data_IF_552834571814
#
_entry.id   IF_552834571814
#
_cell.length_a   1.000
_cell.length_b   1.000
_cell.length_c   1.000
_cell.angle_alpha   90.00
_cell.angle_beta   90.00
_cell.angle_gamma   90.00
#
_symmetry.space_group_name_H-M   'P 1'
#
loop_
_entity.id
_entity.type
_entity.pdbx_description
1 polymer ?
#
# COMPACT_ATOMS: atom_id res chain seq x y z
N UNK A 1 4.92 -24.76 8.96
CA UNK A 1 4.03 -23.92 8.95
C UNK A 1 2.93 -22.61 8.16
N UNK A 2 2.03 -23.02 8.49
CA UNK A 2 1.47 -21.58 7.10
C UNK A 2 0.75 -20.68 7.14
N UNK A 3 0.61 -19.51 6.85
CA UNK A 3 -0.15 -18.45 7.18
C UNK A 3 -0.44 -17.95 6.07
N UNK A 4 -2.03 -17.93 5.50
CA UNK A 4 -2.70 -17.38 4.55
C UNK A 4 -3.23 -15.92 5.08
N UNK A 5 -2.71 -14.92 3.55
CA UNK A 5 -3.31 -14.14 3.85
C UNK A 5 -4.41 -14.04 2.45
N UNK A 6 -5.59 -13.03 2.94
CA UNK A 6 -6.45 -12.42 1.88
C UNK A 6 -6.52 -10.67 1.94
N UNK A 7 -7.30 -10.32 0.38
CA UNK A 7 -7.20 -9.31 0.39
C UNK A 7 -8.18 -9.03 -0.56
N UNK A 8 -9.53 -8.68 0.23
CA UNK A 8 -10.69 -9.06 -0.74
C UNK A 8 -11.11 -7.27 -1.20
N UNK A 9 -11.14 -7.11 -2.02
CA UNK A 9 -11.82 -6.20 -2.72
C UNK A 9 -13.58 -6.76 -3.23
N UNK A 10 -14.10 -5.98 -3.95
CA UNK A 10 -15.43 -5.82 -4.25
C UNK A 10 -15.75 -7.14 -5.56
N UNK A 11 -14.52 -7.03 -6.22
CA UNK A 11 -14.48 -7.74 -7.26
C UNK A 11 -13.25 -8.95 -7.43
N UNK A 12 -12.47 -8.60 -6.47
CA UNK A 12 -11.49 -9.86 -6.64
C UNK A 12 -11.05 -9.89 -5.41
N UNK A 13 -10.48 -10.84 -4.93
CA UNK A 13 -9.67 -11.67 -3.76
C UNK A 13 -7.99 -12.55 -3.84
N UNK A 14 -7.24 -11.37 -3.50
CA UNK A 14 -5.45 -11.47 -3.63
C UNK A 14 -5.75 -12.46 -2.38
N UNK A 15 -4.34 -12.94 -2.28
CA UNK A 15 -3.70 -13.89 -1.83
C UNK A 15 -2.45 -14.40 -1.85
N UNK A 16 -1.75 -14.73 -0.32
CA UNK A 16 -0.54 -14.72 -0.24
C UNK A 16 -0.55 -16.21 0.53
N UNK A 17 0.40 -17.06 0.12
CA UNK A 17 0.43 -17.99 0.93
C UNK A 17 1.91 -18.20 2.06
N UNK A 18 2.53 -18.23 2.85
CA UNK A 18 3.70 -18.27 3.76
C UNK A 18 4.21 -19.15 4.63
N UNK A 19 5.07 -19.86 3.85
CA UNK A 19 5.65 -20.85 4.93
C UNK A 19 6.49 -20.01 6.44
N UNK A 20 6.25 -20.04 7.76
CA UNK A 20 6.71 -19.28 8.50
C UNK A 20 8.21 -20.03 8.98
N UNK A 21 8.22 -21.48 8.85
CA UNK A 21 9.18 -22.12 9.56
C UNK A 21 10.57 -21.66 8.28
N UNK A 22 9.90 -21.42 7.19
CA UNK A 22 11.17 -21.12 5.87
C UNK A 22 11.31 -20.11 5.71
N UNK A 23 10.38 -19.11 6.49
CA UNK A 23 10.56 -18.04 5.93
C UNK A 23 10.59 -17.68 4.27
N UNK A 24 9.58 -18.02 3.37
CA UNK A 24 9.30 -18.19 2.06
C UNK A 24 7.56 -17.85 1.40
N UNK A 25 7.44 -17.41 1.03
CA UNK A 25 6.25 -17.34 -0.14
C UNK A 25 6.05 -18.49 -0.76
N UNK A 26 5.61 -19.42 -0.28
CA UNK A 26 4.98 -20.59 -1.36
C UNK A 26 4.67 -19.99 -2.55
N UNK A 27 3.06 -19.72 -2.49
CA UNK A 27 2.39 -18.99 -3.66
C UNK A 27 2.07 -17.69 -3.67
N UNK A 28 1.28 -17.20 -4.63
CA UNK A 28 0.43 -15.98 -4.74
C UNK A 28 -0.63 -15.50 -5.58
N UNK A 29 -1.47 -15.32 -5.36
CA UNK A 29 -2.23 -15.18 -6.83
C UNK A 29 -3.35 -14.27 -6.32
N UNK A 30 -4.54 -14.30 -7.29
CA UNK A 30 -5.72 -13.33 -7.27
C UNK A 30 -6.84 -14.47 -7.71
N UNK A 31 -7.81 -13.90 -7.19
CA UNK A 31 -9.13 -14.02 -8.29
C UNK A 31 -9.90 -13.38 -8.45
N UNK A 32 -10.08 -13.00 -10.32
CA UNK A 32 -10.72 -12.00 -10.72
C UNK A 32 -12.07 -11.89 -10.96
N UNK A 33 -12.90 -10.41 -11.11
CA UNK A 33 -14.34 -10.96 -11.58
C UNK A 33 -15.20 -11.83 -10.38
N UNK A 34 -14.75 -11.65 -9.37
CA UNK A 34 -15.43 -12.27 -8.28
C UNK A 34 -16.91 -11.53 -8.19
N UNK A 35 -18.11 -11.88 -8.02
CA UNK A 35 -20.03 -12.20 -8.27
C UNK A 35 -19.87 -11.44 -9.61
N UNK A 36 -18.95 -11.51 -10.65
CA UNK A 36 -19.31 -11.20 -12.06
C UNK A 36 -18.95 -12.53 -13.02
N UNK A 37 -19.94 -12.81 -14.20
CA UNK A 37 -19.22 -13.39 -15.35
C UNK A 37 -17.77 -13.48 -15.89
N UNK A 38 -17.06 -14.87 -15.84
CA UNK A 38 -16.25 -15.03 -16.15
C UNK A 38 -15.09 -14.84 -15.20
N UNK A 39 -14.69 -15.33 -13.91
CA UNK A 39 -14.20 -15.08 -13.01
C UNK A 39 -13.07 -16.31 -12.98
N UNK A 40 -11.67 -15.88 -13.09
CA UNK A 40 -10.67 -16.16 -13.19
C UNK A 40 -9.79 -16.32 -12.39
N UNK A 41 -8.91 -17.56 -11.71
CA UNK A 41 -7.89 -17.44 -10.81
C UNK A 41 -6.67 -17.25 -11.65
N UNK A 42 -5.61 -16.61 -11.17
CA UNK A 42 -4.07 -16.83 -11.47
C UNK A 42 -3.49 -17.22 -10.38
N UNK A 43 -2.80 -18.15 -10.61
CA UNK A 43 -2.23 -18.47 -9.47
C UNK A 43 -0.50 -18.72 -9.71
N UNK A 44 0.31 -18.49 -8.98
CA UNK A 44 1.90 -18.24 -9.21
C UNK A 44 2.22 -18.96 -7.66
N UNK A 45 2.59 -20.42 -8.25
CA UNK A 45 3.55 -21.09 -6.88
C UNK A 45 5.08 -21.24 -7.23
N UNK A 46 5.82 -20.65 -6.04
CA UNK A 46 6.78 -20.64 -6.08
C UNK A 46 7.61 -21.69 -7.10
N UNK A 47 8.63 -21.78 -7.69
CA UNK A 47 9.09 -22.49 -8.62
C UNK A 47 8.14 -23.57 -9.62
N UNK A 48 7.59 -23.03 -9.61
CA UNK A 48 6.22 -23.99 -11.20
C UNK A 48 5.78 -22.56 -12.16
N UNK A 49 5.47 -23.11 -12.84
CA UNK A 49 4.67 -22.49 -14.28
C UNK A 49 3.22 -21.87 -13.67
N UNK A 50 2.87 -20.57 -13.81
CA UNK A 50 2.10 -19.70 -13.48
C UNK A 50 0.80 -20.63 -14.34
N UNK A 51 0.16 -20.40 -13.29
CA UNK A 51 -1.45 -21.10 -13.68
C UNK A 51 -2.91 -20.47 -13.43
N UNK A 52 -3.87 -20.75 -14.76
CA UNK A 52 -4.30 -19.62 -14.54
C UNK A 52 -5.75 -20.73 -15.01
N UNK A 53 -6.89 -20.03 -14.19
CA UNK A 53 -7.86 -21.00 -14.15
C UNK A 53 -9.19 -20.50 -14.42
N UNK A 54 -10.42 -20.18 -15.34
CA UNK A 54 -11.34 -19.89 -15.46
C UNK A 54 -12.44 -20.74 -14.85
N UNK A 55 -13.11 -20.40 -13.57
CA UNK A 55 -14.61 -20.74 -12.91
C UNK A 55 -14.92 -19.97 -12.17
N UNK A 56 -16.12 -20.07 -11.92
CA UNK A 56 -17.24 -18.87 -11.77
C UNK A 56 -17.37 -18.54 -10.11
N UNK A 57 -17.28 -17.73 -9.38
CA UNK A 57 -17.41 -17.10 -8.49
C UNK A 57 -18.55 -16.41 -8.65
N UNK A 58 -19.82 -16.36 -8.09
CA UNK A 58 -20.71 -15.99 -7.95
C UNK A 58 -20.92 -14.91 -6.56
N UNK A 59 -20.29 -15.55 -5.61
CA UNK A 59 -19.57 -15.30 -4.23
C UNK A 59 -18.55 -14.84 -4.02
N UNK A 60 -17.85 -14.25 -3.12
CA UNK A 60 -16.80 -14.02 -1.80
C UNK A 60 -16.09 -15.80 -1.27
N UNK A 61 -17.06 -16.63 -0.87
CA UNK A 61 -17.38 -17.81 -0.38
C UNK A 61 -16.47 -18.62 -1.99
N UNK A 62 -17.03 -18.69 -2.73
CA UNK A 62 -16.41 -19.66 -3.70
C UNK A 62 -14.86 -19.07 -4.27
N UNK A 63 -14.91 -17.60 -4.05
CA UNK A 63 -13.45 -17.57 -4.68
C UNK A 63 -12.13 -17.71 -3.51
N UNK A 64 -12.72 -17.79 -2.37
CA UNK A 64 -12.32 -18.64 -1.41
C UNK A 64 -12.04 -20.56 -1.14
N UNK A 65 -13.27 -20.85 -1.64
CA UNK A 65 -13.14 -22.33 -2.22
C UNK A 65 -12.33 -22.44 -2.86
N UNK A 66 -12.53 -21.80 -4.40
CA UNK A 66 -11.15 -22.05 -5.17
C UNK A 66 -9.85 -21.70 -4.84
N UNK A 67 -9.56 -20.69 -4.21
CA UNK A 67 -8.19 -20.77 -3.69
C UNK A 67 -7.78 -21.87 -3.04
N UNK A 68 -8.92 -22.00 -1.81
CA UNK A 68 -7.87 -23.28 -0.90
C UNK A 68 -7.99 -24.71 -2.10
N UNK A 69 -8.87 -24.89 -2.75
CA UNK A 69 -8.89 -26.63 -3.82
C UNK A 69 -7.81 -26.15 -4.58
N UNK A 70 -7.08 -24.88 -4.95
CA UNK A 70 -5.75 -24.57 -5.66
C UNK A 70 -4.56 -25.05 -4.94
N UNK A 71 -4.56 -24.35 -4.27
CA UNK A 71 -3.61 -24.20 -2.86
C UNK A 71 -3.57 -25.84 -2.75
N UNK A 72 -4.20 -26.79 -2.65
CA UNK A 72 -4.31 -28.49 -2.30
C UNK A 72 -4.09 -29.07 -3.28
N UNK A 73 -4.42 -28.85 -4.88
CA UNK A 73 -4.41 -29.70 -6.30
C UNK A 73 -2.40 -30.17 -6.30
N UNK A 74 -2.80 -31.26 -6.42
CA UNK A 74 -1.78 -32.57 -6.62
C UNK A 74 -0.59 -31.98 -8.10
N UNK A 75 -1.23 -30.93 -8.68
CA UNK A 75 -0.32 -30.64 -9.59
C UNK A 75 0.40 -29.35 -9.39
N UNK A 76 -0.70 -28.57 -9.45
CA UNK A 76 -0.35 -26.65 -9.00
C UNK A 76 0.03 -26.50 -7.83
N UNK A 77 -1.09 -26.85 -6.84
CA UNK A 77 -1.03 -26.71 -4.96
C UNK A 77 0.36 -26.69 -4.88
N UNK A 78 0.58 -25.99 -3.28
CA UNK A 78 2.35 -25.81 -2.54
C UNK A 78 1.74 -26.68 -1.17
N UNK A 79 0.58 -26.91 -1.17
CA UNK A 79 -0.01 -27.67 0.73
C UNK A 79 -0.37 -29.01 0.66
N UNK A 80 -0.03 -29.64 1.01
CA UNK A 80 -1.00 -30.93 1.10
C UNK A 80 -2.38 -31.06 1.33
N UNK A 81 -2.80 -30.38 3.08
CA UNK A 81 -3.75 -30.40 3.15
C UNK A 81 -4.31 -28.50 3.64
N UNK A 82 -5.69 -28.60 3.97
CA UNK A 82 -5.88 -27.48 4.86
C UNK A 82 -5.65 -27.08 6.14
N UNK A 83 -5.19 -28.16 6.49
CA UNK A 83 -4.55 -28.36 8.33
C UNK A 83 -3.23 -27.81 8.28
N UNK A 84 -2.49 -27.46 7.33
CA UNK A 84 -0.88 -26.62 7.81
C UNK A 84 -1.47 -24.94 7.91
N UNK A 85 -2.74 -24.69 7.31
CA UNK A 85 -2.77 -23.40 7.81
C UNK A 85 -3.26 -23.02 9.19
N UNK A 86 -2.81 -22.23 9.58
CA UNK A 86 -2.37 -22.22 11.27
C UNK A 86 -3.02 -20.68 11.33
N UNK A 87 -3.44 -19.52 10.58
CA UNK A 87 -3.84 -18.31 10.62
C UNK A 87 -3.79 -17.53 9.57
N UNK A 88 -5.15 -17.16 9.26
CA UNK A 88 -5.23 -16.14 8.09
C UNK A 88 -5.13 -15.03 8.71
N UNK A 89 -4.43 -14.06 7.86
CA UNK A 89 -4.36 -12.51 8.00
C UNK A 89 -5.51 -12.23 6.90
N UNK A 90 -6.31 -10.82 7.20
CA UNK A 90 -7.27 -10.21 6.54
C UNK A 90 -6.68 -8.61 6.55
N UNK A 91 -6.61 -8.30 5.26
CA UNK A 91 -6.55 -7.10 4.82
C UNK A 91 -7.97 -5.80 5.07
N UNK A 92 -7.98 -5.15 6.29
CA UNK A 92 -9.32 -4.32 6.02
C UNK A 92 -8.73 -3.00 6.20
N UNK A 93 -9.02 -2.03 4.83
CA UNK A 93 -9.40 -1.13 4.88
C UNK A 93 -9.25 0.38 5.69
N UNK A 94 -10.64 0.06 6.26
CA UNK A 94 -10.82 1.11 7.36
C UNK A 94 -11.45 0.81 8.83
N UNK A 95 -10.68 1.08 9.73
CA UNK A 95 -10.77 0.48 11.03
C UNK A 95 -11.32 1.57 11.91
N UNK A 96 -11.86 2.82 11.32
CA UNK A 96 -12.30 4.52 11.84
C UNK A 96 -11.73 4.57 13.42
N UNK A 97 -11.71 5.00 14.34
CA UNK A 97 -11.40 5.00 15.54
C UNK A 97 -11.24 4.05 16.46
N UNK A 98 -11.76 3.04 16.46
CA UNK A 98 -11.97 1.83 17.24
C UNK A 98 -10.86 1.10 16.83
N UNK A 99 -10.27 1.07 15.85
CA UNK A 99 -8.66 0.57 15.62
C UNK A 99 -7.22 1.14 15.59
N UNK A 100 -6.48 0.92 16.56
CA UNK A 100 -4.85 1.69 16.80
C UNK A 100 -4.53 0.65 16.12
N UNK A 101 -5.01 -0.62 16.31
CA UNK A 101 -3.82 -2.14 15.65
C UNK A 101 -4.77 -3.16 15.41
N UNK A 102 -3.94 -3.97 14.47
CA UNK A 102 -4.17 -5.26 13.88
C UNK A 102 -5.32 -6.47 15.19
N UNK A 103 -5.87 -7.18 14.80
CA UNK A 103 -6.70 -7.70 16.08
C UNK A 103 -6.99 -9.19 15.40
N UNK A 104 -7.46 -10.19 16.25
CA UNK A 104 -8.27 -11.25 16.00
C UNK A 104 -9.76 -11.29 15.86
N UNK A 105 -10.19 -11.53 15.16
CA UNK A 105 -11.82 -11.36 14.71
C UNK A 105 -12.66 -12.46 15.14
N UNK A 106 -13.44 -11.78 15.87
CA UNK A 106 -14.70 -12.16 16.58
C UNK A 106 -15.97 -11.73 16.40
N UNK A 107 -16.79 -12.63 16.59
CA UNK A 107 -18.13 -11.79 15.91
C UNK A 107 -18.81 -10.11 16.74
N UNK A 108 -17.84 -10.22 17.82
CA UNK A 108 -17.96 -8.05 18.57
C UNK A 108 -17.29 -7.59 17.58
N UNK A 109 -15.68 -7.99 16.43
CA UNK A 109 -15.26 -7.14 16.12
C UNK A 109 -15.77 -6.93 14.30
N UNK A 110 -16.67 -7.75 13.93
CA UNK A 110 -17.09 -7.61 12.99
C UNK A 110 -18.13 -6.86 13.26
N UNK A 111 -19.22 -6.85 14.06
CA UNK A 111 -20.01 -5.91 14.06
C UNK A 111 -19.48 -4.55 14.11
N UNK A 112 -18.18 -4.45 15.40
CA UNK A 112 -17.29 -2.70 15.01
C UNK A 112 -17.07 -2.78 13.60
N UNK A 113 -16.75 -3.54 12.80
CA UNK A 113 -16.39 -2.80 11.51
C UNK A 113 -17.89 -3.02 10.54
N UNK A 114 -19.04 -3.39 10.99
CA UNK A 114 -19.74 -2.86 10.66
C UNK A 114 -20.89 -1.75 10.93
N UNK A 115 -20.21 -1.00 12.10
CA UNK A 115 -20.38 -0.05 12.56
C UNK A 115 -19.97 1.44 11.90
N UNK A 116 -18.70 0.93 11.36
CA UNK A 116 -17.72 1.75 11.00
C UNK A 116 -17.49 1.43 9.09
N UNK A 117 -18.36 0.99 8.62
CA UNK A 117 -18.53 0.68 7.28
C UNK A 117 -18.90 1.63 6.08
N UNK A 118 -19.57 2.69 6.81
CA UNK A 118 -19.93 3.86 6.14
C UNK A 118 -18.22 4.59 6.05
N UNK A 119 -17.54 4.45 6.78
CA UNK A 119 -16.23 5.31 6.73
C UNK A 119 -15.92 5.16 5.47
N UNK A 120 -15.75 3.67 4.98
CA UNK A 120 -15.20 2.95 4.05
C UNK A 120 -16.00 2.22 2.69
N UNK A 121 -17.07 2.83 2.33
CA UNK A 121 -18.50 2.68 1.55
C UNK A 121 -18.00 1.45 0.63
N UNK A 122 -16.76 2.06 -0.25
CA UNK A 122 -16.34 1.20 -1.61
C UNK A 122 -15.30 0.23 -1.05
N UNK A 123 -14.75 -0.34 0.23
CA UNK A 123 -13.79 -1.11 0.41
C UNK A 123 -14.12 -2.03 1.81
N UNK A 124 -15.03 -1.63 2.81
CA UNK A 124 -15.43 -2.57 4.46
C UNK A 124 -16.13 -3.41 4.02
N UNK A 125 -17.51 -3.23 3.03
CA UNK A 125 -17.96 -4.70 2.83
C UNK A 125 -17.50 -5.20 2.18
N UNK A 126 -16.63 -5.29 1.16
CA UNK A 126 -16.25 -6.35 0.41
C UNK A 126 -15.15 -6.87 1.68
N UNK A 127 -14.29 -6.12 2.34
CA UNK A 127 -13.56 -7.04 3.51
C UNK A 127 -14.56 -7.57 4.45
N UNK A 128 -15.46 -7.50 4.86
CA UNK A 128 -16.13 -8.07 6.00
C UNK A 128 -16.85 -9.51 5.21
N UNK A 129 -16.94 -9.18 3.99
CA UNK A 129 -17.99 -10.34 3.11
C UNK A 129 -16.12 -11.80 3.12
N UNK A 130 -15.42 -10.69 2.70
CA UNK A 130 -14.21 -12.22 2.95
C UNK A 130 -13.89 -12.70 3.69
N UNK A 131 -13.73 -11.57 4.99
CA UNK A 131 -13.62 -12.42 6.58
C UNK A 131 -14.58 -13.31 6.62
N UNK A 132 -15.71 -13.32 6.20
CA UNK A 132 -17.09 -14.01 6.93
C UNK A 132 -16.65 -15.27 5.98
N UNK A 133 -16.23 -15.23 4.39
CA UNK A 133 -16.07 -16.38 3.79
C UNK A 133 -14.91 -17.35 4.25
N UNK A 134 -13.63 -16.88 4.06
CA UNK A 134 -13.12 -17.37 4.75
C UNK A 134 -13.76 -18.06 6.51
N UNK A 135 -13.67 -17.42 7.40
CA UNK A 135 -14.19 -18.44 8.38
C UNK A 135 -15.02 -19.06 8.07
N UNK A 136 -16.18 -19.33 7.13
CA UNK A 136 -16.75 -20.46 6.63
C UNK A 136 -16.06 -21.63 5.97
N UNK A 137 -14.87 -21.28 5.40
CA UNK A 137 -14.15 -22.47 4.53
C UNK A 137 -13.52 -22.69 5.36
N UNK A 138 -12.44 -21.97 6.38
CA UNK A 138 -11.16 -22.34 7.54
C UNK A 138 -11.91 -22.03 9.03
N UNK A 139 -12.87 -22.29 9.67
CA UNK A 139 -13.58 -22.36 10.92
C UNK A 139 -12.53 -22.53 12.11
N UNK A 140 -12.04 -23.27 11.90
CA UNK A 140 -11.00 -24.00 12.60
C UNK A 140 -9.95 -23.13 13.18
N UNK A 141 -9.44 -22.47 12.34
CA UNK A 141 -8.07 -21.14 12.50
C UNK A 141 -8.02 -19.53 13.05
N UNK A 142 -7.67 -19.50 14.06
CA UNK A 142 -7.37 -18.15 14.57
C UNK A 142 -7.52 -17.25 12.52
N UNK A 143 -8.61 -15.94 12.44
CA UNK A 143 -8.65 -14.77 11.29
C UNK A 143 -8.08 -13.43 12.15
N UNK A 144 -7.27 -12.87 11.87
CA UNK A 144 -6.64 -11.87 12.19
C UNK A 144 -7.27 -10.42 11.10
N UNK A 145 -7.29 -9.19 11.72
CA UNK A 145 -7.62 -8.31 10.74
C UNK A 145 -6.09 -7.31 10.74
N UNK A 146 -5.85 -7.28 9.85
CA UNK A 146 -4.83 -6.30 9.47
C UNK A 146 -5.46 -4.86 9.23
N UNK A 147 -5.26 -3.88 9.71
CA UNK A 147 -6.26 -2.60 9.48
C UNK A 147 -5.39 -1.68 8.84
N UNK A 148 -5.60 -1.23 7.77
CA UNK A 148 -4.74 -0.15 7.37
C UNK A 148 -4.34 1.43 7.57
N UNK A 149 -5.96 1.88 8.29
CA UNK A 149 -5.60 3.16 9.02
C UNK A 149 -5.06 3.24 10.27
N UNK A 150 -5.07 1.65 10.91
CA UNK A 150 -4.21 1.40 11.97
C UNK A 150 -2.58 2.31 12.35
N UNK A 151 -2.02 2.10 11.14
CA UNK A 151 -0.85 3.03 10.95
C UNK A 151 -0.80 4.34 11.39
N UNK A 152 -2.09 4.89 10.66
CA UNK A 152 -2.04 6.09 10.73
C UNK A 152 -2.60 6.61 12.25
N UNK A 153 -2.83 6.22 13.64
CA UNK A 153 -3.36 6.28 14.49
C UNK A 153 -2.50 7.50 15.65
N UNK A 154 -1.07 6.88 15.26
CA UNK A 154 0.02 7.84 15.87
C UNK A 154 -0.38 9.70 15.68
N UNK A 155 -0.83 10.19 14.79
CA UNK A 155 -1.28 11.57 14.47
C UNK A 155 -1.90 12.01 15.69
N UNK A 156 -0.69 13.41 15.89
CA UNK A 156 -1.59 14.42 16.67
C UNK A 156 -3.17 14.89 16.47
N UNK A 157 -4.13 15.36 17.18
CA UNK A 157 -5.28 15.61 16.54
C UNK A 157 -5.03 17.39 15.56
N UNK A 158 -4.01 18.26 15.59
CA UNK A 158 -3.07 18.52 15.02
C UNK A 158 -3.55 18.75 13.09
N UNK A 159 -3.04 17.12 12.99
CA UNK A 159 -3.07 16.73 11.82
C UNK A 159 -4.71 16.23 11.45
N UNK A 160 -4.40 15.25 12.31
CA UNK A 160 -6.51 14.63 12.21
C UNK A 160 -7.32 15.54 12.25
N UNK A 161 -7.40 16.39 12.64
CA UNK A 161 -8.91 17.20 12.91
C UNK A 161 -8.91 18.24 11.50
N UNK A 162 -10.10 18.02 11.11
CA UNK A 162 -10.45 18.89 10.23
C UNK A 162 -11.20 20.44 11.37
N UNK A 163 -10.98 21.42 9.81
CA UNK A 163 -11.36 22.81 10.65
C UNK A 163 -12.83 22.51 10.22
N UNK A 164 -13.68 21.83 10.47
CA UNK A 164 -15.03 21.73 10.65
C UNK A 164 -15.68 22.18 11.63
N UNK A 165 -17.03 22.21 11.70
CA UNK A 165 -17.93 21.80 13.27
C UNK A 165 -17.59 20.69 14.01
N UNK A 166 -17.24 21.19 15.31
CA UNK A 166 -16.34 19.87 16.18
C UNK A 166 -17.10 18.86 16.57
N UNK A 167 -18.71 19.09 16.23
CA UNK A 167 -19.73 18.04 16.68
C UNK A 167 -19.93 17.48 15.46
N UNK A 168 -19.28 17.41 14.12
CA UNK A 168 -19.26 16.27 13.19
C UNK A 168 -18.20 15.08 13.78
N UNK A 169 -16.81 15.70 14.43
CA UNK A 169 -16.27 14.70 14.77
C UNK A 169 -16.16 14.04 16.07
N UNK A 170 -17.20 14.68 16.79
CA UNK A 170 -18.23 14.02 18.23
C UNK A 170 -18.69 12.91 17.83
N UNK A 171 -20.04 13.07 16.50
CA UNK A 171 -20.74 11.83 16.04
C UNK A 171 -20.74 11.56 14.99
N UNK A 172 -20.02 11.40 14.17
CA UNK A 172 -19.71 10.81 13.08
C UNK A 172 -18.06 10.89 12.63
N UNK A 173 -17.15 10.76 13.52
CA UNK A 173 -16.27 10.70 13.84
C UNK A 173 -15.09 10.96 12.18
N UNK A 174 -15.87 12.44 11.80
CA UNK A 174 -15.08 13.12 10.81
C UNK A 174 -13.83 13.70 11.18
N UNK A 175 -13.03 12.56 10.83
CA UNK A 175 -11.37 13.04 10.64
C UNK A 175 -11.06 12.56 9.61
N UNK A 176 -9.11 12.92 9.73
CA UNK A 176 -8.40 12.46 8.46
C UNK A 176 -7.84 11.42 9.71
N UNK A 177 -7.87 9.75 8.26
CA UNK A 177 -7.40 8.65 9.10
C UNK A 177 -6.08 7.78 8.17
N UNK A 178 -6.12 8.47 6.65
CA UNK A 178 -4.87 7.87 6.32
C UNK A 178 -5.17 6.45 5.59
N UNK A 179 -4.43 5.92 4.67
CA UNK A 179 -4.56 4.50 4.09
C UNK A 179 -3.19 4.22 3.96
N UNK A 180 -2.75 2.96 2.89
CA UNK A 180 -1.96 2.42 2.83
C UNK A 180 -0.68 2.10 3.82
N UNK A 181 -1.36 1.50 5.18
CA UNK A 181 -0.91 1.84 6.77
C UNK A 181 0.31 0.42 6.44
N UNK A 182 0.16 -0.33 6.20
CA UNK A 182 0.97 -1.55 6.00
C UNK A 182 2.27 -1.06 5.25
N UNK A 183 2.04 -0.27 4.28
CA UNK A 183 3.11 -0.01 3.57
C UNK A 183 3.96 1.12 4.05
N UNK A 184 3.79 2.01 4.72
CA UNK A 184 3.97 2.93 5.24
C UNK A 184 4.98 2.15 6.35
N UNK A 185 4.22 1.61 7.06
CA UNK A 185 4.96 0.44 8.23
C UNK A 185 5.71 0.28 7.78
N UNK A 186 6.09 -0.81 6.99
CA UNK A 186 6.86 -1.84 6.47
C UNK A 186 8.45 -0.82 5.71
N UNK A 187 7.74 0.44 4.98
CA UNK A 187 8.82 1.17 4.32
C UNK A 187 9.83 2.32 5.61
N UNK A 188 8.57 2.18 5.94
CA UNK A 188 9.50 3.18 7.63
C UNK A 188 9.85 2.81 8.40
N UNK A 189 10.03 1.85 8.54
CA UNK A 189 10.81 0.00 9.33
C UNK A 189 12.21 0.18 8.52
N UNK A 190 12.12 -0.45 7.17
CA UNK A 190 13.22 -0.66 6.47
C UNK A 190 13.70 0.59 5.93
N UNK A 191 13.57 2.05 6.36
CA UNK A 191 14.04 2.78 5.95
C UNK A 191 15.07 3.19 7.37
N UNK A 192 14.51 3.18 8.76
CA UNK A 192 15.26 3.18 9.92
C UNK A 192 16.76 2.05 9.69
N UNK A 193 16.56 0.66 9.21
CA UNK A 193 17.45 -0.50 9.15
C UNK A 193 18.34 0.08 8.21
N UNK A 194 18.19 0.77 7.04
CA UNK A 194 18.97 1.88 5.91
C UNK A 194 19.74 2.29 6.30
N UNK A 195 19.30 3.49 7.26
CA UNK A 195 19.76 4.52 8.22
C UNK A 195 20.94 3.76 9.02
N UNK A 196 20.78 2.58 9.87
CA UNK A 196 21.55 2.44 10.51
C UNK A 196 20.71 3.13 11.99
N UNK A 197 19.70 3.50 12.16
CA UNK A 197 18.72 4.25 13.14
C UNK A 197 17.87 3.37 13.78
N UNK A 198 17.30 3.52 15.32
CA UNK A 198 16.43 2.86 15.39
C UNK A 198 15.22 3.87 15.28
N UNK A 199 14.13 3.43 14.90
CA UNK A 199 12.37 3.61 14.33
C UNK A 199 12.58 5.41 15.02
N UNK A 200 12.42 5.24 15.95
CA UNK A 200 12.33 6.57 17.12
C UNK A 200 12.93 7.84 16.81
N UNK A 201 14.75 7.31 16.02
CA UNK A 201 15.49 8.40 15.65
C UNK A 201 15.08 8.29 14.40
N UNK A 202 13.96 8.38 13.72
CA UNK A 202 13.86 8.39 12.42
C UNK A 202 13.02 9.68 12.34
N UNK A 203 13.79 10.09 10.77
CA UNK A 203 12.27 11.88 10.51
C UNK A 203 12.18 11.41 9.08
N UNK A 204 11.45 10.48 8.54
CA UNK A 204 11.28 10.93 6.68
C UNK A 204 10.31 11.03 6.25
N UNK A 205 9.88 10.89 4.85
CA UNK A 205 8.82 11.07 4.35
C UNK A 205 8.51 10.45 3.21
N UNK A 206 7.79 9.60 3.23
CA UNK A 206 7.37 8.46 2.33
C UNK A 206 5.83 8.62 1.23
N UNK A 207 6.81 8.45 -0.06
CA UNK A 207 5.60 8.72 -1.40
C UNK A 207 5.26 6.98 -2.14
N UNK A 208 4.24 6.68 -1.51
CA UNK A 208 3.59 5.42 -1.81
C UNK A 208 2.72 5.65 -2.96
N UNK A 209 3.71 5.59 -4.35
CA UNK A 209 2.94 5.71 -5.58
C UNK A 209 2.73 4.52 -6.28
N UNK A 210 1.06 4.20 -6.23
CA UNK A 210 0.55 3.04 -7.23
C UNK A 210 -0.65 3.71 -8.27
N UNK A 211 -1.32 3.25 -8.44
CA UNK A 211 -2.82 3.81 -8.68
C UNK A 211 -3.75 4.15 -8.13
N UNK A 212 -3.59 3.80 -7.06
CA UNK A 212 -4.32 4.71 -5.90
C UNK A 212 -2.24 5.10 -4.92
N UNK A 213 -2.49 6.69 -4.68
CA UNK A 213 -1.21 7.24 -4.36
C UNK A 213 -1.37 7.85 -3.25
N UNK A 214 -0.70 7.82 -1.52
CA UNK A 214 -0.73 8.48 -0.60
C UNK A 214 0.45 9.15 -0.29
N UNK A 215 0.90 10.23 0.58
CA UNK A 215 2.12 10.56 1.33
C UNK A 215 2.27 10.29 3.03
N UNK A 216 3.22 10.03 3.67
CA UNK A 216 3.11 9.78 4.71
C UNK A 216 4.52 10.77 5.75
N UNK A 217 4.40 11.22 6.18
CA UNK A 217 5.33 11.91 7.25
C UNK A 217 5.25 11.48 8.90
N UNK A 218 6.76 10.38 8.51
CA UNK A 218 6.75 9.92 9.71
C UNK A 218 7.75 10.72 10.18
N UNK A 219 7.27 11.07 12.22
CA UNK A 219 8.27 12.01 13.06
C UNK A 219 8.61 10.88 14.13
N UNK A 220 10.03 10.49 14.58
CA UNK A 220 10.56 9.80 15.43
C UNK A 220 9.70 8.52 15.37
N UNK A 221 9.62 8.27 13.96
CA UNK A 221 9.30 6.39 13.88
C UNK A 221 7.70 6.45 13.66
N UNK A 222 7.00 7.61 13.75
CA UNK A 222 5.52 7.38 13.58
C UNK A 222 4.95 8.33 12.76
N UNK A 223 3.54 7.64 12.46
CA UNK A 223 2.97 8.64 11.20
C UNK A 223 2.89 10.14 12.26
N UNK A 224 2.66 10.77 11.57
CA UNK A 224 2.62 12.45 12.35
C UNK A 224 1.27 13.24 11.20
N UNK A 225 1.87 12.50 10.25
CA UNK A 225 0.47 13.40 8.96
C UNK A 225 0.80 12.57 7.61
N UNK A 226 -0.18 12.67 6.93
CA UNK A 226 -0.63 11.70 5.78
C UNK A 226 -1.30 12.15 4.73
N UNK A 227 -1.55 12.41 3.63
CA UNK A 227 -2.24 12.85 1.99
C UNK A 227 -3.72 12.24 2.21
N UNK A 228 -3.78 11.33 2.03
CA UNK A 228 -5.31 10.70 2.43
C UNK A 228 -6.07 11.16 3.59
N UNK A 229 -7.11 11.25 3.43
CA UNK A 229 -8.24 11.50 4.63
C UNK A 229 -9.43 10.88 5.71
N UNK A 230 -10.45 11.39 5.32
CA UNK A 230 -11.71 10.69 5.90
C UNK A 230 -11.77 9.47 5.05
N UNK A 231 -11.68 9.79 3.55
CA UNK A 231 -11.54 8.30 2.33
C UNK A 231 -10.46 8.39 2.04
N UNK A 232 -10.40 7.39 1.05
CA UNK A 232 -8.64 7.22 -0.23
C UNK A 232 -8.99 8.57 -1.32
N UNK A 233 -9.72 9.69 -1.25
CA UNK A 233 -10.06 10.56 -2.04
C UNK A 233 -9.08 11.53 -2.13
N UNK A 234 -8.99 12.52 -0.64
CA UNK A 234 -7.96 13.19 -0.82
C UNK A 234 -6.35 13.37 -0.98
N UNK A 235 -5.49 14.36 -1.21
CA UNK A 235 -4.20 14.23 -1.04
C UNK A 235 -4.19 14.07 -2.57
N UNK A 236 -3.39 13.05 -3.22
CA UNK A 236 -2.31 12.97 -4.82
C UNK A 236 -3.37 12.98 -5.98
N UNK A 237 -3.31 12.82 -6.51
CA UNK A 237 -3.63 12.85 -8.51
C UNK A 237 -3.22 11.38 -8.34
N UNK A 238 -3.83 10.77 -8.74
CA UNK A 238 -3.93 9.38 -8.48
C UNK A 238 -4.62 8.65 -10.61
N UNK A 239 -4.58 7.96 -10.40
CA UNK A 239 -4.87 6.78 -11.76
C UNK A 239 -6.61 7.98 -11.91
N UNK A 240 -7.17 7.82 -11.20
CA UNK A 240 -8.82 7.91 -11.23
C UNK A 240 -9.82 9.06 -10.40
N UNK A 241 -8.91 9.13 -8.78
CA UNK A 241 -9.20 9.94 -7.99
C UNK A 241 -8.69 11.46 -8.16
N UNK A 242 -9.37 12.37 -8.29
CA UNK A 242 -8.87 13.91 -8.34
C UNK A 242 -7.90 14.31 -7.03
N UNK A 243 -7.49 13.61 -5.87
CA UNK A 243 -7.27 14.07 -5.04
C UNK A 243 -7.69 15.74 -4.79
N UNK A 244 -6.79 16.30 -4.11
CA UNK A 244 -7.20 17.55 -3.66
C UNK A 244 -7.98 18.61 -3.89
N UNK A 245 -9.08 18.90 -4.15
CA UNK A 245 -9.80 20.21 -5.17
C UNK A 245 -10.37 21.12 -3.89
N UNK A 246 -11.07 22.59 -4.70
CA UNK A 246 -12.10 23.12 -3.32
C UNK A 246 -13.04 22.50 -2.87
N UNK A 247 -13.19 22.33 -1.42
CA UNK A 247 -14.35 21.86 -1.01
C UNK A 247 -16.00 22.04 -1.81
N UNK A 248 -15.76 23.42 -2.00
CA UNK A 248 -16.96 24.01 -3.00
C UNK A 248 -17.09 23.69 -4.09
N UNK A 249 -16.47 23.46 -4.98
CA UNK A 249 -16.21 22.61 -6.48
C UNK A 249 -17.61 21.55 -6.21
N UNK A 250 -17.31 20.42 -5.91
CA UNK A 250 -18.37 19.04 -5.91
C UNK A 250 -19.86 19.80 -5.85
N UNK A 251 -20.43 20.70 -5.19
CA UNK A 251 -21.90 21.86 -4.78
C UNK A 251 -21.76 22.35 -6.29
N UNK A 252 -20.62 23.46 -6.25
CA UNK A 252 -20.74 24.28 -7.70
C UNK A 252 -21.27 23.26 -8.97
N UNK A 253 -20.13 22.10 -9.49
CA UNK A 253 -20.84 21.33 -10.38
C UNK A 253 -22.03 20.54 -10.28
N UNK A 254 -22.92 19.99 -9.52
CA UNK A 254 -23.71 19.85 -8.60
C UNK A 254 -24.87 20.79 -8.91
N UNK A 255 -24.65 22.19 -8.97
CA UNK A 255 -25.96 23.01 -9.66
C UNK A 255 -26.14 23.14 -10.47
N UNK A 256 -24.56 23.26 -11.68
CA UNK A 256 -24.68 23.30 -12.75
C UNK A 256 -25.02 22.25 -13.87
N UNK A 257 -24.60 21.11 -13.10
CA UNK A 257 -25.35 19.99 -14.06
C UNK A 257 -26.14 19.09 -13.34
N UNK A 258 -27.01 18.94 -12.31
CA UNK A 258 -28.07 18.36 -12.12
C UNK A 258 -27.28 16.34 -11.63
N UNK A 259 -25.95 16.83 -11.28
CA UNK A 259 -25.61 15.44 -10.78
C UNK A 259 -26.11 15.28 -9.48
N UNK A 260 -26.51 14.64 -8.73
CA UNK A 260 -26.96 13.65 -7.76
C UNK A 260 -25.38 13.54 -6.66
N UNK A 261 -25.59 13.27 -5.57
CA UNK A 261 -24.79 13.15 -4.35
C UNK A 261 -23.53 12.08 -4.64
N UNK A 262 -23.75 10.93 -5.34
CA UNK A 262 -23.89 9.48 -5.45
C UNK A 262 -22.49 9.64 -7.20
N UNK A 263 -23.34 10.83 -8.36
CA UNK A 263 -22.51 10.43 -9.42
C UNK A 263 -21.44 11.35 -9.27
N UNK A 264 -21.44 12.14 -8.49
CA UNK A 264 -20.50 13.45 -8.17
C UNK A 264 -19.18 12.55 -7.06
N UNK A 265 -19.92 11.61 -6.42
CA UNK A 265 -19.19 11.01 -5.53
C UNK A 265 -18.05 10.15 -6.62
N UNK A 266 -18.47 9.11 -7.54
CA UNK A 266 -18.50 8.21 -8.86
C UNK A 266 -17.81 9.23 -9.11
N UNK A 267 -17.71 10.18 -9.83
CA UNK A 267 -17.29 11.74 -10.82
C UNK A 267 -15.55 11.94 -10.13
N UNK A 268 -15.62 11.97 -8.39
CA UNK A 268 -14.31 12.21 -8.40
C UNK A 268 -13.32 11.06 -7.80
N UNK A 269 -13.70 10.45 -7.56
CA UNK A 269 -13.25 8.70 -7.61
C UNK A 269 -12.99 7.92 -8.71
N UNK A 270 -13.57 7.95 -9.69
CA UNK A 270 -13.51 6.96 -10.76
C UNK A 270 -13.51 7.44 -12.10
N UNK A 271 -13.37 8.49 -11.94
CA UNK A 271 -13.91 10.00 -13.94
C UNK A 271 -13.33 10.87 -13.74
N UNK A 272 -11.60 10.91 -12.57
CA UNK A 272 -10.76 11.96 -11.99
C UNK A 272 -9.37 11.74 -12.42
N UNK A 273 -8.37 12.10 -11.81
CA UNK A 273 -7.40 12.16 -12.02
C UNK A 273 -6.57 12.42 -13.20
N UNK A 274 -5.57 11.37 -13.10
CA UNK A 274 -4.72 11.26 -14.70
C UNK A 274 -5.97 11.26 -15.81
N UNK A 275 -6.91 9.87 -15.83
CA UNK A 275 -7.74 9.83 -16.56
C UNK A 275 -9.10 10.98 -16.93
N UNK A 276 -8.89 11.64 -15.70
CA UNK A 276 -9.96 13.40 -16.05
C UNK A 276 -9.06 14.36 -16.66
N UNK A 277 -7.71 14.28 -16.25
CA UNK A 277 -6.78 15.55 -17.15
C UNK A 277 -6.92 14.83 -18.40
N UNK A 278 -6.60 13.35 -18.22
CA UNK A 278 -6.18 13.30 -20.21
C UNK A 278 -7.33 13.20 -21.01
N UNK A 279 -8.80 11.98 -20.34
CA UNK A 279 -9.49 11.97 -21.13
C UNK A 279 -9.82 10.28 -21.13
N UNK A 280 -8.63 9.36 -21.30
CA UNK A 280 -8.39 8.30 -21.66
C UNK A 280 -7.63 7.24 -21.38
N UNK A 281 -6.56 8.06 -20.61
CA UNK A 281 -5.07 7.62 -19.71
C UNK A 281 -5.14 6.91 -17.84
N UNK A 282 -5.41 5.76 -17.55
CA UNK A 282 -5.30 5.89 -16.13
C UNK A 282 -3.64 5.25 -15.84
N UNK A 283 -3.23 3.82 -16.64
CA UNK A 283 -2.23 3.80 -16.27
C UNK A 283 -1.05 4.67 -16.63
N UNK A 284 -0.17 4.90 -15.54
CA UNK A 284 0.72 6.16 -15.64
C UNK A 284 2.02 5.52 -16.76
N UNK A 285 2.08 4.09 -17.29
CA UNK A 285 3.25 4.07 -18.90
C UNK A 285 2.31 4.32 -19.43
N UNK A 286 1.28 4.36 -19.95
CA UNK A 286 0.60 4.67 -21.14
C UNK A 286 0.23 6.32 -21.37
N UNK A 287 0.22 7.38 -19.89
CA UNK A 287 0.40 8.56 -19.92
C UNK A 287 2.31 8.93 -20.19
N UNK A 288 3.46 8.55 -19.94
CA UNK A 288 4.73 8.69 -19.82
C UNK A 288 4.78 8.25 -21.78
N UNK A 289 4.25 7.22 -22.27
CA UNK A 289 4.14 7.05 -23.54
C UNK A 289 3.29 7.97 -24.73
N UNK A 290 2.14 8.59 -24.42
CA UNK A 290 1.45 9.56 -25.01
C UNK A 290 1.86 11.00 -24.99
N UNK A 291 3.02 10.86 -23.63
CA UNK A 291 4.21 12.38 -23.42
C UNK A 291 5.10 12.24 -24.13
N UNK A 292 5.41 11.12 -24.74
CA UNK A 292 6.80 11.37 -25.66
C UNK A 292 6.39 11.31 -27.11
N UNK A 293 5.10 10.91 -27.27
CA UNK A 293 4.23 11.14 -28.47
C UNK A 293 3.50 12.48 -28.75
N UNK A 294 3.87 13.38 -27.52
CA UNK A 294 3.47 14.62 -27.67
C UNK A 294 2.12 15.24 -27.51
N UNK A 295 1.57 14.42 -26.77
CA UNK A 295 0.30 14.72 -25.90
C UNK A 295 0.17 15.66 -25.11
N UNK A 296 -0.48 16.70 -25.29
CA UNK A 296 -0.28 17.71 -24.67
C UNK A 296 -0.99 17.55 -23.24
N UNK A 297 -2.33 16.89 -23.01
CA UNK A 297 -2.98 16.40 -21.98
C UNK A 297 -2.38 15.00 -20.89
N UNK A 298 -1.54 14.57 -21.54
CA UNK A 298 -0.39 13.68 -21.05
C UNK A 298 0.25 14.28 -20.24
N UNK A 299 0.96 15.40 -21.08
CA UNK A 299 2.23 16.42 -20.16
C UNK A 299 1.24 17.09 -18.98
N UNK A 300 0.09 17.94 -19.85
CA UNK A 300 -0.44 18.20 -17.98
C UNK A 300 -0.42 17.34 -17.30
N UNK A 301 -1.28 16.13 -17.28
CA UNK A 301 -1.77 15.93 -15.86
C UNK A 301 -0.21 15.08 -15.79
N UNK A 302 0.82 14.52 -15.93
CA UNK A 302 1.73 14.29 -15.35
C UNK A 302 2.81 15.68 -14.77
N UNK A 303 2.23 16.90 -15.17
CA UNK A 303 2.91 18.15 -14.85
C UNK A 303 2.35 18.45 -13.44
N UNK A 304 0.81 17.94 -13.51
CA UNK A 304 0.34 17.91 -12.23
C UNK A 304 0.40 17.29 -10.84
N UNK A 305 0.57 15.83 -11.71
CA UNK A 305 0.75 14.64 -10.37
C UNK A 305 2.29 15.21 -9.59
N UNK A 306 3.52 15.30 -10.81
CA UNK A 306 4.58 15.67 -10.04
C UNK A 306 4.44 17.30 -9.27
N UNK A 307 4.02 18.26 -9.34
CA UNK A 307 3.20 19.82 -8.82
C UNK A 307 3.19 19.46 -7.17
N UNK A 308 1.43 18.00 -7.70
CA UNK A 308 1.41 17.64 -6.21
C UNK A 308 2.45 17.10 -5.39
N UNK A 309 2.64 16.25 -5.96
CA UNK A 309 3.97 15.44 -5.29
C UNK A 309 5.10 16.40 -4.39
N UNK A 310 5.31 17.71 -4.97
CA UNK A 310 6.24 18.38 -4.26
C UNK A 310 5.86 19.23 -3.19
N UNK A 311 4.49 19.71 -3.87
CA UNK A 311 3.91 20.60 -2.55
C UNK A 311 3.73 19.74 -1.07
N UNK A 312 3.08 18.42 -1.30
CA UNK A 312 3.32 17.63 -0.11
C UNK A 312 4.73 17.36 0.44
N UNK A 313 5.58 17.05 -0.35
CA UNK A 313 6.85 17.12 -0.10
C UNK A 313 7.54 18.08 1.07
N UNK A 314 7.14 19.52 0.47
CA UNK A 314 7.52 20.61 1.16
C UNK A 314 6.47 21.00 2.16
N UNK A 315 5.18 20.37 2.08
CA UNK A 315 4.62 20.39 3.56
C UNK A 315 4.52 19.65 4.70
N UNK A 316 5.05 18.29 4.12
CA UNK A 316 5.83 17.26 4.90
C UNK A 316 6.91 17.75 5.90
N UNK A 317 7.93 18.14 5.05
CA UNK A 317 9.29 18.82 5.34
C UNK A 317 8.98 19.87 6.03
N UNK A 318 8.34 20.56 6.42
CA UNK A 318 7.71 21.82 7.19
C UNK A 318 7.16 21.56 8.49
N UNK A 319 6.60 20.28 8.59
CA UNK A 319 5.55 19.40 9.65
C UNK A 319 6.96 19.13 10.43
N UNK A 320 7.82 18.28 9.67
CA UNK A 320 9.08 17.60 10.70
C UNK A 320 9.63 18.47 11.39
N UNK A 321 9.50 19.83 10.61
CA UNK A 321 10.43 21.18 11.71
C UNK A 321 11.62 20.90 11.56
N UNK A 322 12.13 20.27 10.47
CA UNK A 322 14.03 19.84 10.15
C UNK A 322 13.74 19.46 9.11
N UNK A 323 15.07 19.03 8.41
CA UNK A 323 15.35 18.14 7.54
C UNK A 323 15.44 17.04 7.50
N UNK A 324 14.42 16.02 6.83
CA UNK A 324 14.64 14.95 6.98
C UNK A 324 15.65 13.91 6.47
N UNK A 325 15.76 12.52 7.13
CA UNK A 325 17.27 12.02 7.26
C UNK A 325 16.71 11.29 5.77
N UNK A 326 15.58 10.90 5.35
CA UNK A 326 15.43 10.42 4.10
C UNK A 326 14.00 10.70 3.47
N UNK A 327 13.90 10.44 1.75
CA UNK A 327 12.93 10.71 1.38
C UNK A 327 12.90 8.85 1.12
N UNK A 328 11.21 8.50 1.25
CA UNK A 328 11.10 7.31 0.58
C UNK A 328 10.16 7.27 -0.96
N UNK A 329 10.64 6.75 -1.67
CA UNK A 329 9.21 5.98 -3.13
C UNK A 329 8.95 4.47 -2.87
N UNK A 330 7.63 4.44 -3.01
CA UNK A 330 7.41 2.89 -2.97
C UNK A 330 6.20 2.72 -3.83
N UNK A 331 5.65 1.59 -3.98
CA UNK A 331 4.75 0.71 -4.93
C UNK A 331 4.62 1.13 -6.05
N UNK A 332 4.06 0.53 -6.94
CA UNK A 332 4.48 0.33 -8.62
C UNK A 332 4.86 1.40 -9.07
N UNK A 333 4.71 2.71 -8.90
CA UNK A 333 5.24 3.83 -9.61
C UNK A 333 6.31 4.37 -9.07
N UNK A 334 6.55 4.54 -7.90
CA UNK A 334 7.56 4.63 -6.75
C UNK A 334 8.77 3.78 -7.12
N UNK A 335 8.21 2.86 -7.24
CA UNK A 335 9.35 1.63 -7.73
C UNK A 335 9.77 1.68 -9.04
N UNK A 336 9.77 2.11 -10.44
CA UNK A 336 9.36 2.02 -11.76
C UNK A 336 9.23 3.05 -12.20
N UNK A 337 8.89 3.86 -12.07
CA UNK A 337 8.55 5.00 -12.85
C UNK A 337 9.88 6.64 -12.32
N UNK A 338 11.04 5.76 -12.88
CA UNK A 338 11.87 6.87 -12.81
C UNK A 338 12.02 8.60 -13.28
N UNK A 339 11.15 8.28 -13.87
CA UNK A 339 10.61 9.77 -14.71
C UNK A 339 9.78 10.56 -13.45
N UNK A 340 8.93 10.24 -13.04
CA UNK A 340 8.21 11.00 -12.19
C UNK A 340 9.11 11.18 -10.60
N UNK A 341 10.21 10.39 -10.17
CA UNK A 341 11.29 10.64 -9.40
C UNK A 341 12.26 11.20 -9.30
N UNK A 342 12.67 11.65 -10.83
CA UNK A 342 13.57 12.85 -11.32
C UNK A 342 12.68 14.11 -11.54
N UNK A 343 11.86 14.30 -12.00
CA UNK A 343 11.09 15.19 -11.89
C UNK A 343 10.36 15.62 -10.50
N UNK A 344 10.16 15.09 -9.83
CA UNK A 344 9.77 15.45 -8.01
C UNK A 344 11.09 16.19 -7.33
N UNK A 345 12.48 15.08 -7.84
CA UNK A 345 13.35 15.32 -6.67
C UNK A 345 14.10 17.15 -7.57
N UNK A 346 13.71 16.91 -8.73
CA UNK A 346 14.43 18.08 -9.15
C UNK A 346 13.77 19.77 -8.81
N UNK A 347 12.62 19.63 -8.53
CA UNK A 347 11.94 20.97 -8.21
C UNK A 347 11.95 21.08 -6.59
N UNK A 348 12.91 19.88 -5.97
CA UNK A 348 13.38 19.89 -4.32
C UNK A 348 14.36 20.07 -3.78
N UNK A 349 15.45 20.36 -4.63
CA UNK A 349 16.38 20.33 -5.19
C UNK A 349 17.43 21.42 -4.05
N UNK A 350 16.68 22.74 -3.96
CA UNK A 350 16.53 23.72 -2.76
C UNK A 350 16.56 23.62 -1.14
N UNK A 351 15.63 22.38 -1.14
CA UNK A 351 15.60 21.89 0.44
C UNK A 351 16.40 20.63 0.49
N UNK A 352 17.35 20.59 -0.35
CA UNK A 352 18.26 19.34 0.03
C UNK A 352 18.32 18.04 -0.29
N UNK A 353 17.29 17.82 -1.09
CA UNK A 353 16.79 16.70 -2.01
C UNK A 353 17.45 16.71 -3.55
N UNK A 354 18.96 15.97 -3.29
CA UNK A 354 19.31 15.91 -4.89
C UNK A 354 19.36 15.04 -5.29
N UNK A 355 18.98 14.60 -6.44
CA UNK A 355 18.75 12.72 -6.59
C UNK A 355 19.79 12.86 -7.63
N UNK A 356 20.62 11.67 -8.17
CA UNK A 356 21.01 11.10 -8.74
C UNK A 356 20.64 10.44 -10.15
N UNK A 357 20.75 11.35 -11.07
CA UNK A 357 20.06 10.98 -12.58
C UNK A 357 20.63 9.35 -13.00
N UNK A 358 21.76 9.14 -12.91
CA UNK A 358 22.25 8.06 -13.42
C UNK A 358 21.97 6.56 -12.62
N UNK A 359 22.22 6.53 -11.43
CA UNK A 359 21.81 6.25 -10.15
C UNK A 359 19.92 6.23 -10.13
N UNK A 360 19.40 6.60 -10.19
CA UNK A 360 17.76 6.75 -10.61
C UNK A 360 17.24 6.31 -11.60
N UNK A 361 18.18 6.20 -13.09
CA UNK A 361 17.65 5.47 -13.57
C UNK A 361 17.80 3.96 -13.85
N UNK A 362 19.04 3.57 -12.70
CA UNK A 362 18.94 2.01 -12.96
C UNK A 362 18.27 1.30 -12.04
N UNK A 363 18.05 2.48 -10.95
CA UNK A 363 16.77 1.63 -9.54
C UNK A 363 15.23 1.97 -10.15
N UNK A 364 15.26 0.48 -11.17
CA UNK A 364 13.79 -0.42 -11.45
C UNK A 364 13.84 -1.62 -11.53
N UNK A 365 14.04 -1.71 -10.21
CA UNK A 365 13.72 -3.52 -9.46
C UNK A 365 12.70 -3.31 -8.43
N UNK A 366 12.08 -4.11 -8.25
CA UNK A 366 11.36 -4.77 -6.69
C UNK A 366 11.85 -5.65 -6.20
N UNK A 367 13.17 -6.19 -6.68
CA UNK A 367 14.28 -7.16 -5.88
C UNK A 367 14.80 -6.18 -5.02
N UNK A 368 15.39 -5.09 -4.85
CA UNK A 368 16.27 -4.64 -3.90
C UNK A 368 16.02 -3.24 -3.41
N UNK A 369 16.36 -2.90 -2.34
CA UNK A 369 16.33 -1.42 -2.13
C UNK A 369 17.62 -0.87 -2.51
N UNK A 370 17.44 0.30 -2.97
CA UNK A 370 18.50 1.15 -3.43
C UNK A 370 18.27 2.47 -3.37
N UNK A 371 19.68 3.41 -3.07
CA UNK A 371 19.90 4.84 -2.85
C UNK A 371 20.03 5.35 -4.56
N UNK A 372 19.20 6.44 -4.43
CA UNK A 372 19.20 7.24 -6.10
C UNK A 372 19.51 8.42 -5.48
N UNK A 373 20.59 9.05 -3.94
CA UNK A 373 20.38 10.28 -4.02
C UNK A 373 21.88 10.67 -4.90
N UNK A 374 21.94 11.70 -4.86
CA UNK A 374 23.96 12.16 -5.43
C UNK A 374 24.52 12.73 -3.94
N UNK A 375 26.15 12.14 -4.09
CA UNK A 375 26.64 12.14 -3.33
C UNK A 375 27.06 12.98 -1.93
N UNK A 376 26.71 14.34 -2.48
CA UNK A 376 26.36 15.31 -1.98
C UNK A 376 25.11 15.67 -1.12
N UNK A 377 23.81 15.28 -1.53
CA UNK A 377 22.67 14.59 -1.09
C UNK A 377 22.91 14.85 0.44
N UNK A 378 22.46 16.07 1.29
CA UNK A 378 22.09 16.08 2.98
C UNK A 378 20.82 15.04 2.91
N UNK A 379 19.89 14.86 1.88
CA UNK A 379 18.53 13.95 2.44
C UNK A 379 18.92 12.77 1.69
N UNK A 380 18.63 11.90 2.10
CA UNK A 380 19.05 10.30 1.56
C UNK A 380 17.74 10.05 0.36
N UNK A 381 17.70 9.83 -0.57
CA UNK A 381 16.77 9.35 -1.24
C UNK A 381 16.86 7.62 -1.60
N UNK A 382 15.43 7.22 -1.20
CA UNK A 382 15.45 5.82 -1.24
C UNK A 382 14.50 4.98 -2.15
N UNK A 383 14.88 4.50 -2.75
CA UNK A 383 13.07 3.33 -3.46
C UNK A 383 13.44 1.78 -2.68
N UNK A 384 12.31 2.06 -1.77
CA UNK A 384 11.86 0.88 -1.00
C UNK A 384 10.59 -0.35 -1.61
N UNK A 385 11.02 -1.18 -1.96
CA UNK A 385 9.59 -2.07 -2.55
C UNK A 385 9.16 -2.60 -1.02
N UNK A 386 7.61 -2.04 -1.19
CA UNK A 386 7.19 -2.38 -0.22
C UNK A 386 6.37 -3.87 0.15
N UNK A 387 6.40 -4.47 1.21
CA UNK A 387 5.50 -5.76 1.42
C UNK A 387 4.20 -6.19 2.74
N UNK A 388 3.60 -6.04 1.56
CA UNK A 388 2.17 -5.37 2.96
C UNK A 388 1.88 -6.84 3.55
N UNK A 389 1.94 -7.99 2.45
CA UNK A 389 1.57 -9.24 2.99
C UNK A 389 2.61 -9.90 3.78
N UNK A 390 3.93 -9.48 3.94
CA UNK A 390 4.74 -9.66 4.93
C UNK A 390 4.33 -9.12 6.65
N UNK A 391 4.00 -7.68 6.29
CA UNK A 391 3.39 -7.16 7.80
C UNK A 391 2.27 -8.09 8.29
N UNK A 392 1.20 -8.39 6.77
CA UNK A 392 0.13 -9.14 7.63
C UNK A 392 -0.07 -10.45 8.12
N UNK A 393 1.18 -11.07 7.17
CA UNK A 393 2.16 -12.23 7.88
C UNK A 393 2.18 -12.59 8.88
N UNK A 394 2.93 -11.57 9.67
CA UNK A 394 3.56 -11.49 10.92
C UNK A 394 2.92 -10.51 11.87
N UNK A 395 1.62 -9.91 11.38
CA UNK A 395 0.86 -9.52 12.32
C UNK A 395 -0.38 -10.78 13.01
N UNK A 396 -0.77 -11.63 11.61
CA UNK A 396 -1.37 -12.66 12.45
C UNK A 396 -0.36 -13.67 12.54
N UNK A 397 0.36 -14.48 12.53
CA UNK A 397 1.51 -15.20 13.56
C UNK A 397 1.83 -14.34 15.06
N UNK A 398 1.85 -13.26 15.20
CA UNK A 398 2.18 -12.75 16.25
C UNK A 398 0.94 -12.71 16.96
N UNK A 399 -0.30 -12.03 16.39
CA UNK A 399 -1.62 -12.37 17.29
C UNK A 399 -2.48 -13.96 17.89
N UNK A 400 -2.02 -14.68 16.71
CA UNK A 400 -1.93 -16.08 17.03
C UNK A 400 -1.42 -16.63 18.00
N UNK A 401 -0.04 -15.83 18.32
CA UNK A 401 1.23 -16.39 19.46
C UNK A 401 0.49 -15.63 20.94
N UNK A 402 -0.36 -14.81 20.69
CA UNK A 402 -0.78 -13.57 21.57
C UNK A 402 0.65 -12.95 21.97
N UNK A 403 2.03 -13.10 21.11
CA UNK A 403 3.05 -11.86 21.19
C UNK A 403 2.69 -10.24 20.34
N UNK A 404 1.23 -10.04 19.89
CA UNK A 404 1.56 -8.95 19.15
C UNK A 404 0.87 -8.09 19.82
N UNK A 405 1.53 -6.54 20.46
CA UNK A 405 0.61 -5.69 20.94
C UNK A 405 0.19 -4.72 20.13
N UNK A 406 1.36 -3.71 19.99
CA UNK A 406 0.90 -2.48 18.56
C UNK A 406 2.15 -2.59 17.52
N UNK A 407 1.96 -2.00 16.52
CA UNK A 407 2.88 -2.14 15.49
C UNK A 407 3.71 -1.06 15.88
N UNK A 408 3.69 0.37 16.98
CA UNK A 408 4.57 0.97 17.28
C UNK A 408 6.06 0.47 18.13
N UNK A 409 5.33 -0.85 18.61
CA UNK A 409 6.32 -1.44 19.60
C UNK A 409 6.87 -2.82 19.72
N UNK A 410 6.10 -3.40 18.47
CA UNK A 410 6.33 -4.66 18.08
C UNK A 410 7.21 -4.86 16.69
N UNK A 411 8.30 -5.82 17.15
CA UNK A 411 9.33 -5.67 16.62
C UNK A 411 9.29 -6.74 15.34
N UNK A 412 9.24 -6.49 14.05
CA UNK A 412 8.60 -7.27 12.84
C UNK A 412 10.62 -8.02 12.42
N UNK A 413 10.64 -9.13 11.86
CA UNK A 413 11.52 -9.73 11.42
C UNK A 413 12.59 -9.18 10.27
N UNK A 414 11.65 -8.24 9.19
CA UNK A 414 12.56 -7.01 8.93
C UNK A 414 12.85 -6.11 9.06
N UNK A 415 13.21 -5.68 10.37
CA UNK A 415 13.82 -4.84 10.75
C UNK A 415 15.34 -5.34 11.85
N UNK A 416 15.44 -6.63 11.16
CA UNK A 416 16.89 -7.16 11.43
C UNK A 416 17.72 -6.16 10.16
N UNK A 417 19.04 -6.43 10.68
CA UNK A 417 19.87 -6.07 9.33
C UNK A 417 20.39 -6.79 8.43
N UNK A 418 20.47 -8.20 9.13
CA UNK A 418 20.44 -9.62 7.78
C UNK A 418 19.04 -9.90 7.60
N UNK A 419 17.81 -9.39 7.20
CA UNK A 419 16.50 -9.89 7.50
C UNK A 419 17.18 -10.06 5.21
N UNK A 420 16.88 -10.93 5.16
CA UNK A 420 16.49 -11.66 3.59
C UNK A 420 15.29 -11.96 2.67
N UNK A 421 14.78 -10.88 2.12
CA UNK A 421 13.31 -11.77 1.27
C UNK A 421 14.00 -12.78 0.68
N UNK A 422 13.76 -14.09 0.85
CA UNK A 422 14.48 -14.96 -0.44
C UNK A 422 13.77 -14.74 -2.07
N UNK A 423 13.03 -14.61 -2.00
CA UNK A 423 12.43 -14.59 -3.38
C UNK A 423 13.10 -13.37 -3.74
N UNK A 424 12.80 -11.81 -3.54
CA UNK A 424 13.66 -10.91 -4.18
C UNK A 424 15.05 -11.26 -4.30
N UNK A 425 15.82 -11.75 -3.23
CA UNK A 425 17.30 -12.36 -3.37
C UNK A 425 17.59 -13.60 -4.82
N UNK A 426 16.63 -13.96 -4.87
CA UNK A 426 16.46 -14.61 -6.33
C UNK A 426 16.55 -13.99 -7.27
N UNK A 427 15.43 -12.93 -7.44
CA UNK A 427 15.31 -12.63 -8.37
C UNK A 427 16.18 -11.05 -8.45
N UNK A 428 16.54 -10.70 -7.80
CA UNK A 428 17.87 -9.86 -7.65
C UNK A 428 19.13 -10.78 -8.79
N UNK A 429 19.47 -11.80 -8.26
CA UNK A 429 20.73 -12.49 -9.34
C UNK A 429 20.33 -12.30 -10.66
N UNK A 430 19.06 -12.44 -11.17
CA UNK A 430 18.71 -12.35 -12.72
C UNK A 430 18.56 -11.25 -12.91
N UNK A 431 18.47 -9.95 -12.38
CA UNK A 431 18.56 -9.06 -12.53
C UNK A 431 19.49 -7.81 -12.61
N UNK A 432 20.92 -8.64 -11.96
CA UNK A 432 22.48 -8.21 -12.06
C UNK A 432 23.15 -9.04 -13.14
N UNK A 433 22.69 -10.20 -13.61
CA UNK A 433 22.72 -10.94 -14.51
C UNK A 433 22.28 -9.99 -15.65
N UNK A 434 21.44 -9.26 -15.86
CA UNK A 434 20.62 -8.38 -17.06
C UNK A 434 21.53 -7.18 -17.06
N UNK A 435 21.96 -6.33 -15.66
CA UNK A 435 22.46 -5.20 -15.33
C UNK A 435 23.32 -5.26 -14.21
N UNK A 436 24.38 -5.60 -14.45
CA UNK A 436 25.28 -5.84 -13.45
C UNK A 436 25.22 -4.11 -12.71
N UNK A 437 25.18 -2.96 -13.32
CA UNK A 437 25.49 -1.92 -12.86
C UNK A 437 24.30 -1.28 -11.27
N UNK A 438 23.75 -2.29 -11.49
CA UNK A 438 22.51 -2.12 -10.42
C UNK A 438 23.04 -2.48 -8.92
N UNK A 439 24.18 -3.37 -8.73
CA UNK A 439 25.00 -3.39 -8.02
C UNK A 439 25.63 -2.56 -6.97
N UNK A 440 25.63 -1.16 -7.73
CA UNK A 440 25.99 0.11 -7.60
C UNK A 440 25.54 1.03 -6.56
N UNK A 441 24.22 0.94 -6.72
CA UNK A 441 22.92 1.59 -6.58
C UNK A 441 22.16 0.71 -5.16
N UNK A 442 22.65 -0.38 -4.97
CA UNK A 442 21.43 -1.46 -3.99
C UNK A 442 22.31 -0.75 -2.37
N UNK A 443 21.97 -0.61 -1.72
CA UNK A 443 21.59 0.07 -0.38
C UNK A 443 22.42 -1.04 0.34
N UNK A 444 24.01 -0.82 0.87
CA UNK A 444 24.72 -1.40 2.12
C UNK A 444 24.33 -1.30 3.94
N UNK A 445 23.24 -2.47 4.35
CA UNK A 445 22.31 -2.51 5.50
C UNK A 445 23.63 -2.36 6.46
N UNK A 446 23.91 -1.16 7.22
CA UNK A 446 24.57 -0.72 8.45
C UNK A 446 24.46 -2.29 9.44
N UNK A 447 25.73 -3.23 9.67
CA UNK A 447 25.79 -3.85 10.41
C UNK A 447 25.39 -5.27 10.68
N UNK A 448 24.86 -5.28 8.76
CA UNK A 448 24.79 -6.26 8.72
C UNK A 448 25.57 -7.64 8.17
N UNK A 449 25.54 -9.31 8.68
CA UNK A 449 26.70 -9.89 8.51
C UNK A 449 27.05 -10.61 6.97
#
# INVERSE_FOLDING_TARGET
MVILTLNCGSSSVKYQVYDWDNKSVLASGVVERVTQPGSVITHEATGKDKYVLESPCPTHTHAVELIIKTLTDSSVGVINDMSVIKAVGHRVTHGGDKFIKSVIVTPEIINTFREVQDLGPLHNPANIMGIEAAQKVLPNVPHCAVIDTAWHQTMPETSFMYAIPHEWYEKYSARRYGFHGTSFLYTAKRAAVILGKKPEDTNIVIAHIGNGASMCCVKQGKCFDTSMGLTPLEGLVMGTRSGDCDPALPFYIMRKTGMTPAEMDTALNKKSGLLGVTGQYVDRRDVSKAMEEGDKRARLAFNMEVYRLQKYFGAYIAALGQKPDAIVFTAGVGEFGFDTRLAVCEGLTHLGIKIDPKKNALARTRNAETCISADDSPVKIFVIPTDEELVMTEDAYALMKGSYDVHTKFTYSFQSPDYVNKARAEGLKKDLEKKPELANIIVKIPGAR
#
